data_IF_042510335059
#
_entry.id   IF_042510335059
#
_cell.length_a   1.000
_cell.length_b   1.000
_cell.length_c   1.000
_cell.angle_alpha   90.00
_cell.angle_beta   90.00
_cell.angle_gamma   90.00
#
_symmetry.space_group_name_H-M   'P 1'
#
loop_
_entity.id
_entity.type
_entity.pdbx_description
1 polymer ?
#
# COMPACT_ATOMS: atom_id res chain seq x y z
N UNK A 1 11.25 12.12 -2.82
CA UNK A 1 12.39 11.41 -2.27
C UNK A 1 11.31 9.65 -2.33
N UNK A 2 11.95 9.47 -3.13
CA UNK A 2 11.02 7.51 -3.89
C UNK A 2 11.17 7.09 -2.82
N UNK A 3 9.62 6.67 -2.48
CA UNK A 3 9.35 5.16 -1.47
C UNK A 3 10.41 4.05 -2.43
N UNK A 4 11.31 4.55 -0.71
CA UNK A 4 12.84 3.53 -0.89
C UNK A 4 12.52 2.10 -0.62
N UNK A 5 11.46 1.78 0.31
CA UNK A 5 11.49 0.68 0.96
C UNK A 5 10.02 0.05 1.28
N UNK A 6 9.34 0.40 0.20
CA UNK A 6 7.82 -0.21 -0.20
C UNK A 6 8.23 -1.85 -0.62
N UNK A 7 7.59 -2.56 0.10
CA UNK A 7 7.46 -4.16 -0.51
C UNK A 7 6.01 -4.59 -0.13
N UNK A 8 5.58 -4.88 -1.87
CA UNK A 8 4.32 -5.20 -2.24
C UNK A 8 4.05 -7.20 -1.93
N UNK A 9 3.93 -7.67 -1.38
CA UNK A 9 3.10 -9.22 -1.76
C UNK A 9 2.07 -9.51 -2.09
N UNK A 10 1.84 -10.24 -2.88
CA UNK A 10 0.62 -10.78 -3.46
C UNK A 10 0.63 -12.30 -2.66
N UNK A 11 -0.49 -12.18 -1.91
CA UNK A 11 -0.81 -13.50 -1.16
C UNK A 11 -2.34 -14.22 -1.58
N UNK A 12 -2.43 -14.84 -2.44
CA UNK A 12 -3.56 -15.36 -2.61
C UNK A 12 -4.68 -13.95 -3.53
N UNK A 13 -5.78 -13.56 -3.35
CA UNK A 13 -6.19 -12.18 -3.65
C UNK A 13 -6.10 -11.38 -2.69
N UNK A 14 -5.27 -11.49 -2.06
CA UNK A 14 -4.77 -10.43 -0.90
C UNK A 14 -3.13 -9.77 -1.37
N UNK A 15 -3.06 -8.35 -0.94
CA UNK A 15 -1.90 -7.57 -1.24
C UNK A 15 -1.22 -7.22 0.12
N UNK A 16 -0.50 -7.01 0.57
CA UNK A 16 0.67 -7.16 2.01
C UNK A 16 1.47 -6.32 1.56
N UNK A 17 1.31 -4.83 1.86
CA UNK A 17 2.14 -3.94 1.83
C UNK A 17 2.59 -3.71 3.01
N UNK A 18 4.29 -3.62 2.90
CA UNK A 18 5.04 -3.38 4.17
C UNK A 18 5.69 -2.33 3.27
N UNK A 19 6.49 -1.32 5.00
CA UNK A 19 6.94 0.13 4.81
C UNK A 19 7.74 0.39 6.28
N UNK A 20 9.00 0.60 5.92
CA UNK A 20 9.14 0.65 7.31
C UNK A 20 9.46 2.40 7.60
N UNK A 21 8.54 3.12 7.38
CA UNK A 21 7.82 4.13 7.94
C UNK A 21 6.87 4.64 7.49
N UNK A 22 5.98 4.62 8.58
CA UNK A 22 4.45 4.93 8.63
C UNK A 22 3.99 6.13 7.30
N UNK A 23 4.91 7.54 6.67
CA UNK A 23 4.91 8.10 6.18
C UNK A 23 4.67 7.84 4.90
N UNK A 24 5.70 6.80 4.45
CA UNK A 24 5.73 6.16 3.06
C UNK A 24 4.60 5.17 3.06
N UNK A 25 4.06 4.39 3.80
CA UNK A 25 2.93 3.66 3.82
C UNK A 25 1.17 4.45 3.54
N UNK A 26 1.50 5.80 4.24
CA UNK A 26 0.39 6.59 4.32
C UNK A 26 0.39 7.35 2.80
N UNK A 27 1.65 7.55 2.32
CA UNK A 27 1.87 8.09 0.71
C UNK A 27 1.68 7.39 -0.27
N UNK A 28 2.14 5.83 0.27
CA UNK A 28 1.82 4.49 -1.11
C UNK A 28 0.21 4.52 -0.71
N UNK A 29 -0.55 4.65 0.06
CA UNK A 29 -2.05 4.79 0.52
C UNK A 29 -2.94 5.34 -0.09
N UNK A 30 -2.31 6.75 -0.08
CA UNK A 30 -2.89 7.93 -0.88
C UNK A 30 -2.60 7.86 -2.68
N UNK A 31 -1.46 7.40 -2.70
CA UNK A 31 -1.46 6.87 -4.11
C UNK A 31 -2.35 6.03 -4.73
N UNK A 32 -2.15 4.79 -4.33
CA UNK A 32 -3.07 3.44 -4.70
C UNK A 32 -4.86 3.94 -4.44
N UNK A 33 -5.18 5.04 -3.35
CA UNK A 33 -6.44 5.54 -3.42
C UNK A 33 -6.90 6.79 -4.91
N UNK A 34 -5.89 7.33 -4.96
CA UNK A 34 -5.84 8.22 -6.48
C UNK A 34 -6.20 7.35 -7.70
N UNK A 35 -5.33 6.59 -7.66
CA UNK A 35 -5.34 5.32 -8.84
C UNK A 35 -6.54 4.94 -8.97
N UNK A 36 -7.34 4.72 -9.83
CA UNK A 36 -8.37 4.05 -10.66
C UNK A 36 -8.35 3.03 -10.95
N UNK A 37 -8.64 1.68 -9.88
CA UNK A 37 -8.25 0.41 -9.92
C UNK A 37 -9.89 -0.55 -9.95
N UNK A 38 -10.65 0.34 -10.76
CA UNK A 38 -12.17 0.01 -10.36
C UNK A 38 -13.00 -0.98 -9.60
N UNK A 39 -12.25 -1.24 -8.83
CA UNK A 39 -12.34 -1.81 -7.32
C UNK A 39 -12.13 -1.16 -5.99
N UNK A 40 -12.93 -1.30 -5.21
CA UNK A 40 -12.49 -1.05 -3.33
C UNK A 40 -11.50 -1.62 -2.90
N UNK A 41 -10.22 -0.96 -2.95
CA UNK A 41 -8.81 -1.28 -1.73
C UNK A 41 -9.15 -1.12 -0.49
N UNK A 42 -9.55 -2.21 0.47
CA UNK A 42 -9.42 -1.91 1.71
C UNK A 42 -7.92 -2.37 2.10
N UNK A 43 -7.85 -0.99 2.53
CA UNK A 43 -6.62 -1.31 3.64
C UNK A 43 -6.56 -1.40 5.27
N UNK A 44 -6.57 -2.67 5.65
CA UNK A 44 -6.51 -2.53 6.94
C UNK A 44 -5.15 -3.66 8.12
N UNK A 45 -5.15 -4.01 8.64
CA UNK A 45 -3.98 -5.04 9.53
C UNK A 45 -2.60 -3.99 9.67
N UNK A 46 -2.62 -2.61 9.87
CA UNK A 46 -1.67 -1.73 10.29
C UNK A 46 -0.78 -2.64 11.36
N UNK A 47 0.67 -2.74 11.31
CA UNK A 47 1.24 -3.32 12.08
C UNK A 47 2.75 -2.89 12.11
#
# INVERSE_FOLDING_TARGET
GGFKKVNAQIQDEQVRVTAPSIDDLQAVIAHLKKQDFGLELAFGNYR
#
